data_IF_578121261507
#
_entry.id   IF_578121261507
#
_cell.length_a   1.000
_cell.length_b   1.000
_cell.length_c   1.000
_cell.angle_alpha   90.00
_cell.angle_beta   90.00
_cell.angle_gamma   90.00
#
_symmetry.space_group_name_H-M   'P 1'
#
loop_
_entity.id
_entity.type
_entity.pdbx_description
1 polymer ?
#
# COMPACT_ATOMS: atom_id res chain seq x y z
N UNK A 1 11.80 -21.71 -14.03
CA UNK A 1 12.06 -20.88 -15.62
C UNK A 1 11.27 -19.82 -15.41
N UNK A 2 11.47 -19.16 -14.82
CA UNK A 2 10.36 -17.37 -15.00
C UNK A 2 9.45 -17.10 -16.29
N UNK A 3 8.14 -17.50 -15.82
CA UNK A 3 7.31 -16.67 -16.70
C UNK A 3 7.47 -15.69 -17.50
N UNK A 4 7.42 -15.32 -18.53
CA UNK A 4 7.60 -14.20 -19.17
C UNK A 4 6.68 -13.99 -20.00
N UNK A 5 5.93 -12.88 -20.09
CA UNK A 5 5.65 -12.24 -21.43
C UNK A 5 6.25 -12.06 -22.54
N UNK A 6 5.47 -12.52 -23.67
CA UNK A 6 5.46 -11.68 -25.39
C UNK A 6 6.58 -10.54 -24.80
N UNK A 7 6.60 -9.12 -24.11
CA UNK A 7 7.56 -8.96 -24.37
C UNK A 7 8.78 -8.60 -23.09
N UNK A 8 8.95 -10.08 -22.10
CA UNK A 8 9.88 -10.51 -21.79
C UNK A 8 9.55 -9.95 -20.23
N UNK A 9 9.13 -8.93 -19.61
CA UNK A 9 8.74 -8.76 -18.93
C UNK A 9 8.02 -10.23 -18.06
N UNK A 10 8.60 -10.10 -16.45
CA UNK A 10 8.09 -11.69 -15.46
C UNK A 10 6.84 -10.96 -15.02
N UNK A 11 5.91 -12.16 -15.71
CA UNK A 11 4.43 -12.72 -15.28
C UNK A 11 5.02 -13.60 -14.11
N UNK A 12 4.80 -12.80 -12.68
CA UNK A 12 4.31 -13.84 -11.81
C UNK A 12 2.97 -14.28 -11.68
N UNK A 13 2.92 -15.61 -12.67
CA UNK A 13 1.75 -16.39 -12.71
C UNK A 13 1.58 -16.82 -11.23
N UNK A 14 2.23 -17.04 -10.22
CA UNK A 14 1.90 -17.75 -9.00
C UNK A 14 1.25 -16.83 -8.04
N UNK A 15 -0.05 -17.89 -8.04
CA UNK A 15 -0.94 -17.16 -6.86
C UNK A 15 -0.47 -17.11 -5.18
N UNK A 16 -0.82 -16.55 -4.96
CA UNK A 16 -0.89 -15.15 -4.14
C UNK A 16 -1.81 -15.41 -3.16
N UNK A 17 -1.19 -15.81 -1.66
CA UNK A 17 -1.94 -15.41 -0.40
C UNK A 17 -2.66 -14.22 0.05
N UNK A 18 -3.79 -13.46 1.06
CA UNK A 18 -4.52 -12.15 1.08
C UNK A 18 -3.41 -11.47 1.36
N UNK A 19 -2.13 -11.78 2.11
CA UNK A 19 -1.03 -11.17 2.12
C UNK A 19 -0.12 -10.87 1.01
N UNK A 20 0.06 -11.27 0.04
CA UNK A 20 0.92 -11.44 -1.37
C UNK A 20 1.69 -12.22 -1.41
N UNK A 21 1.87 -13.33 -0.05
CA UNK A 21 3.10 -14.28 -0.44
C UNK A 21 2.85 -15.19 -1.39
N UNK A 22 3.73 -15.78 -2.17
CA UNK A 22 3.00 -16.50 -3.23
C UNK A 22 3.06 -18.36 -2.32
N UNK A 23 1.96 -18.59 -3.38
CA UNK A 23 1.14 -19.91 -2.73
C UNK A 23 2.28 -21.21 -3.95
N UNK A 24 1.75 -22.41 -3.41
CA UNK A 24 2.13 -23.39 -4.34
C UNK A 24 1.70 -23.42 -5.61
N UNK A 25 1.82 -23.86 -6.39
CA UNK A 25 1.56 -24.26 -8.37
C UNK A 25 0.38 -25.00 -8.17
N UNK A 26 -0.76 -24.39 -8.27
CA UNK A 26 -2.02 -26.01 -8.26
C UNK A 26 -2.76 -24.84 -7.27
N UNK A 27 -2.42 -24.46 -6.65
CA UNK A 27 -3.39 -23.45 -5.63
C UNK A 27 -3.83 -22.08 -6.02
N UNK A 28 -5.28 -22.10 -5.45
CA UNK A 28 -6.26 -21.19 -6.19
C UNK A 28 -5.54 -20.07 -4.89
N UNK A 29 -5.33 -18.90 -6.03
CA UNK A 29 -5.32 -17.99 -4.95
C UNK A 29 -5.89 -16.59 -4.75
N UNK A 30 -5.85 -15.68 -4.51
CA UNK A 30 -6.54 -14.54 -4.51
C UNK A 30 -6.38 -13.82 -5.54
N UNK A 31 -7.50 -12.95 -6.12
CA UNK A 31 -7.23 -12.17 -7.51
C UNK A 31 -6.72 -10.96 -6.73
N UNK A 32 -5.66 -10.62 -7.72
CA UNK A 32 -5.17 -9.49 -8.31
C UNK A 32 -5.43 -8.19 -8.74
N UNK A 33 -4.88 -7.19 -8.68
CA UNK A 33 -5.59 -5.63 -9.22
C UNK A 33 -4.83 -6.21 -10.86
N UNK A 34 -6.09 -5.91 -12.09
CA UNK A 34 -5.02 -6.25 -13.40
C UNK A 34 -4.04 -5.66 -13.60
N UNK A 35 -3.49 -6.53 -14.33
CA UNK A 35 -1.80 -5.39 -14.82
C UNK A 35 -2.54 -4.20 -15.70
N UNK A 36 -3.11 -3.82 -16.48
CA UNK A 36 -4.14 -3.21 -17.22
C UNK A 36 -5.06 -2.12 -16.44
N UNK A 37 -5.08 -2.12 -15.18
CA UNK A 37 -6.14 -1.58 -14.39
C UNK A 37 -5.54 0.18 -14.31
N UNK A 38 -6.34 0.95 -14.85
CA UNK A 38 -6.06 2.35 -14.89
C UNK A 38 -7.25 3.20 -14.05
N UNK A 39 -7.06 3.10 -12.94
CA UNK A 39 -7.66 3.90 -12.05
C UNK A 39 -7.44 5.64 -12.01
N UNK A 40 -8.51 6.36 -11.72
CA UNK A 40 -8.90 7.98 -11.71
C UNK A 40 -8.08 7.92 -10.19
N UNK A 41 -7.83 8.72 -9.52
CA UNK A 41 -7.57 9.17 -8.52
C UNK A 41 -8.76 9.13 -7.52
N UNK A 42 -9.51 9.08 -7.47
CA UNK A 42 -10.94 8.93 -6.65
C UNK A 42 -11.45 7.96 -6.31
N UNK A 43 -11.32 6.61 -7.59
CA UNK A 43 -11.20 4.99 -7.78
C UNK A 43 -10.62 4.48 -6.82
N UNK A 44 -8.89 4.83 -6.92
CA UNK A 44 -7.96 4.87 -6.71
C UNK A 44 -7.90 4.68 -4.73
N UNK A 45 -8.61 6.03 -4.23
CA UNK A 45 -8.45 6.33 -3.18
C UNK A 45 -9.48 5.44 -2.55
N UNK A 46 -10.75 4.98 -2.92
CA UNK A 46 -12.50 4.42 -2.55
C UNK A 46 -11.73 2.77 -2.70
N UNK A 47 -11.25 2.39 -3.31
CA UNK A 47 -10.55 1.29 -3.53
C UNK A 47 -9.94 0.71 -2.60
N UNK A 48 -8.67 1.35 -2.39
CA UNK A 48 -7.00 1.13 -1.47
C UNK A 48 -7.94 1.39 0.13
N UNK A 49 -8.94 2.49 0.38
CA UNK A 49 -9.85 2.46 1.64
C UNK A 49 -10.71 1.13 1.90
N UNK A 50 -11.62 0.38 0.63
CA UNK A 50 -12.04 -0.63 1.17
C UNK A 50 -11.19 -1.79 1.34
N UNK A 51 -10.35 -2.23 0.35
CA UNK A 51 -9.74 -2.81 0.88
C UNK A 51 -8.78 -2.58 2.53
N UNK A 52 -8.56 -1.98 3.11
CA UNK A 52 -7.92 -1.36 3.96
C UNK A 52 -9.19 -1.99 5.18
N UNK A 53 -10.33 -1.41 5.28
CA UNK A 53 -11.67 -1.73 6.29
C UNK A 53 -11.45 -3.14 6.23
N UNK A 54 -11.10 -4.06 5.33
CA UNK A 54 -11.30 -5.23 4.94
C UNK A 54 -9.99 -5.91 5.40
N UNK A 55 -8.52 -5.32 6.48
CA UNK A 55 -8.12 -6.09 6.52
C UNK A 55 -6.39 -6.10 5.27
N UNK A 56 -6.72 -5.78 4.48
CA UNK A 56 -6.14 -6.22 3.21
C UNK A 56 -5.23 -5.16 2.61
N UNK A 57 -4.34 -4.91 3.48
CA UNK A 57 -3.48 -3.49 2.94
C UNK A 57 -2.48 -3.74 1.67
N UNK A 58 -2.40 -5.24 1.40
CA UNK A 58 -1.80 -5.42 0.18
C UNK A 58 -2.59 -5.20 -1.03
N UNK A 59 -3.57 -5.82 -1.01
CA UNK A 59 -4.49 -5.46 -2.50
C UNK A 59 -4.90 -3.61 -2.53
N UNK A 60 -4.57 -2.82 -1.45
CA UNK A 60 -4.69 -1.27 -1.45
C UNK A 60 -3.24 -0.77 -1.95
N UNK A 61 -2.36 -1.32 -1.58
CA UNK A 61 -0.99 -1.44 -2.32
C UNK A 61 -1.07 -1.21 -3.30
N UNK A 62 -1.00 -2.34 -3.80
CA UNK A 62 -1.51 -2.78 -5.87
C UNK A 62 -2.50 -1.81 -6.22
N UNK A 63 -3.77 -1.22 -5.84
CA UNK A 63 -4.77 -0.22 -6.25
C UNK A 63 -3.81 1.02 -6.95
N UNK A 64 -3.45 1.46 -5.36
CA UNK A 64 -2.22 2.67 -5.60
C UNK A 64 -0.95 2.34 -6.92
N UNK A 65 -0.51 1.54 -6.09
CA UNK A 65 0.95 0.88 -7.17
C UNK A 65 -0.22 1.53 -8.41
N UNK A 66 -1.04 0.40 -9.24
CA UNK A 66 -1.38 0.73 -10.49
C UNK A 66 -1.73 2.75 -10.74
N UNK A 67 -2.13 3.34 -9.62
CA UNK A 67 -2.79 4.72 -9.89
C UNK A 67 -0.93 5.68 -9.80
N UNK A 68 0.08 5.14 -9.53
CA UNK A 68 1.40 5.44 -9.54
C UNK A 68 1.67 5.33 -10.56
N UNK A 69 1.50 4.10 -11.33
CA UNK A 69 2.22 3.75 -12.65
C UNK A 69 1.71 4.68 -13.85
N UNK A 70 0.01 4.66 -14.05
CA UNK A 70 -0.80 5.12 -14.63
C UNK A 70 -0.88 7.05 -14.97
N UNK A 71 -0.75 7.31 -13.90
CA UNK A 71 -1.11 8.90 -13.38
C UNK A 71 -0.11 9.91 -13.49
N UNK A 72 -0.86 11.18 -13.85
CA UNK A 72 0.12 11.98 -13.96
C UNK A 72 1.56 12.14 -13.39
N UNK A 73 3.06 13.11 -13.68
CA UNK A 73 4.01 12.96 -13.48
C UNK A 73 4.09 13.41 -12.16
N UNK A 74 3.15 14.64 -12.14
CA UNK A 74 3.55 15.84 -10.42
C UNK A 74 2.58 14.82 -9.54
N UNK A 75 1.94 13.72 -9.47
CA UNK A 75 1.01 13.35 -8.31
C UNK A 75 1.92 11.93 -8.31
N UNK A 76 2.95 11.55 -8.78
CA UNK A 76 3.44 10.38 -8.47
C UNK A 76 4.32 9.88 -7.14
N UNK A 77 5.16 11.17 -6.32
CA UNK A 77 5.44 10.84 -4.98
C UNK A 77 4.01 10.54 -3.95
N UNK A 78 2.78 11.39 -4.30
CA UNK A 78 1.47 11.04 -3.91
C UNK A 78 1.57 9.62 -3.71
N UNK A 79 0.89 9.28 -4.99
CA UNK A 79 1.02 7.97 -4.61
C UNK A 79 1.76 6.93 -4.61
N UNK A 80 3.31 7.21 -4.49
CA UNK A 80 3.91 6.04 -4.25
C UNK A 80 4.06 6.24 -2.79
N UNK A 81 3.78 7.38 -2.02
CA UNK A 81 3.50 7.68 -0.54
C UNK A 81 2.42 6.45 0.06
N UNK A 82 1.26 7.08 -0.61
CA UNK A 82 0.78 5.96 -0.53
C UNK A 82 0.51 4.32 -0.35
N UNK A 83 1.14 4.03 -1.42
CA UNK A 83 1.41 2.47 -1.58
C UNK A 83 2.58 2.39 -0.76
N UNK A 84 3.17 2.72 -0.32
CA UNK A 84 4.81 2.60 0.15
C UNK A 84 3.93 2.05 2.18
N UNK A 85 3.16 3.09 1.95
CA UNK A 85 2.18 2.79 3.84
C UNK A 85 1.32 1.81 3.96
N UNK A 86 -0.11 1.57 2.66
CA UNK A 86 -0.05 0.92 2.71
C UNK A 86 0.55 -1.23 2.39
N UNK A 87 1.86 -1.00 1.89
CA UNK A 87 3.13 -2.11 2.03
C UNK A 87 3.99 -2.23 3.28
N UNK A 88 3.77 -0.99 4.17
CA UNK A 88 4.32 -1.36 5.19
C UNK A 88 3.49 -1.78 6.68
N UNK A 89 2.47 -1.24 6.33
CA UNK A 89 0.79 -2.31 7.19
C UNK A 89 0.70 -3.80 6.81
N UNK A 90 1.11 -3.95 5.69
CA UNK A 90 1.06 -5.56 5.23
C UNK A 90 2.35 -6.03 5.73
N UNK A 91 3.28 -5.64 6.01
CA UNK A 91 4.77 -5.65 6.65
C UNK A 91 4.11 -5.98 8.12
N UNK A 92 3.60 -5.31 8.95
CA UNK A 92 3.07 -5.42 9.93
C UNK A 92 2.55 -6.71 10.61
N UNK A 93 1.34 -6.86 9.04
CA UNK A 93 0.42 -8.09 9.42
C UNK A 93 1.62 -9.77 9.06
N UNK A 94 2.54 -9.69 8.40
CA UNK A 94 3.71 -10.29 8.31
C UNK A 94 4.78 -10.79 9.30
N UNK A 95 4.41 -10.06 10.43
CA UNK A 95 5.38 -10.01 11.69
C UNK A 95 6.96 -9.67 10.82
N UNK A 96 7.22 -8.57 10.00
CA UNK A 96 8.16 -8.51 9.40
C UNK A 96 8.37 -6.86 10.08
N UNK A 97 9.01 -6.26 11.34
CA UNK A 97 8.80 -5.23 12.08
C UNK A 97 9.89 -4.13 11.35
N UNK A 98 11.02 -4.63 10.87
CA UNK A 98 12.13 -3.89 10.50
C UNK A 98 11.78 -3.52 8.85
N UNK A 99 11.36 -4.33 8.30
CA UNK A 99 10.31 -3.51 6.50
C UNK A 99 9.25 -3.00 6.83
N UNK A 100 8.63 -2.69 7.83
CA UNK A 100 7.37 -2.21 8.10
C UNK A 100 7.90 -0.62 8.53
N UNK A 101 8.52 -0.87 9.06
CA UNK A 101 9.29 0.91 9.70
C UNK A 101 10.03 1.23 8.77
N UNK A 102 10.84 0.58 7.67
CA UNK A 102 11.39 1.03 6.18
C UNK A 102 10.56 1.52 5.24
N UNK A 103 9.24 1.04 5.34
CA UNK A 103 8.15 1.73 4.40
C UNK A 103 7.30 2.56 4.78
N UNK A 104 7.36 2.86 5.98
CA UNK A 104 5.94 3.57 6.89
C UNK A 104 6.81 4.66 6.82
N UNK A 105 8.09 4.91 7.20
CA UNK A 105 9.32 6.21 6.97
C UNK A 105 9.41 6.79 5.99
N UNK A 106 9.23 6.01 4.71
CA UNK A 106 10.26 6.31 3.27
C UNK A 106 8.10 6.98 2.82
N UNK A 107 7.44 6.13 3.24
CA UNK A 107 6.12 6.45 2.53
C UNK A 107 6.07 7.98 3.30
N UNK A 108 5.95 8.13 4.41
CA UNK A 108 5.55 9.43 5.71
C UNK A 108 6.70 10.50 4.95
N UNK A 109 7.91 10.23 4.54
CA UNK A 109 9.21 11.19 4.42
C UNK A 109 8.39 11.94 2.65
N UNK A 110 7.71 11.34 1.59
CA UNK A 110 7.42 11.20 0.54
C UNK A 110 6.16 12.59 0.56
N UNK A 111 5.04 11.54 1.56
CA UNK A 111 3.63 12.58 1.87
C UNK A 111 3.84 13.69 2.68
N UNK A 112 5.12 14.17 3.35
CA UNK A 112 5.64 15.13 3.90
C UNK A 112 5.74 16.35 3.42
N UNK A 113 6.46 16.10 2.30
CA UNK A 113 7.04 16.71 1.03
C UNK A 113 5.84 18.03 0.40
N UNK A 114 4.46 17.60 0.93
CA UNK A 114 3.32 17.83 0.45
C UNK A 114 2.97 19.15 1.37
N UNK A 115 3.76 19.50 2.40
CA UNK A 115 3.35 20.51 3.34
C UNK A 115 1.83 20.55 3.79
N UNK A 116 1.49 21.54 3.60
CA UNK A 116 0.30 21.80 3.95
C UNK A 116 -0.96 21.29 3.06
N UNK A 117 -0.46 21.26 1.92
CA UNK A 117 -1.64 20.98 0.77
C UNK A 117 -2.65 19.65 1.07
N UNK A 118 -3.75 19.53 0.59
CA UNK A 118 -4.70 18.44 0.84
C UNK A 118 -5.00 18.02 -0.48
N UNK A 119 -3.96 17.47 -1.25
CA UNK A 119 -4.78 16.65 -2.91
C UNK A 119 -5.50 15.86 -2.64
N UNK A 120 -6.54 16.12 -3.76
CA UNK A 120 -7.99 14.84 -3.35
C UNK A 120 -8.71 14.84 -1.90
N UNK A 121 -8.56 16.16 -1.00
CA UNK A 121 -8.79 16.54 -0.09
C UNK A 121 -8.37 15.65 1.42
N UNK A 122 -6.89 14.66 0.89
CA UNK A 122 -6.24 14.07 2.22
C UNK A 122 -5.25 14.98 3.35
N UNK A 123 -5.52 14.94 4.24
CA UNK A 123 -5.06 15.29 5.12
C UNK A 123 -3.45 14.27 5.52
N UNK A 124 -2.95 14.73 4.63
CA UNK A 124 -1.10 14.14 4.65
C UNK A 124 -0.68 14.45 6.02
N UNK A 125 -0.81 15.64 6.25
CA UNK A 125 0.26 15.89 7.44
C UNK A 125 -0.35 15.14 8.54
N UNK A 126 -1.71 14.52 8.89
CA UNK A 126 -2.51 13.38 9.77
C UNK A 126 -1.72 12.29 9.09
N UNK A 127 -2.18 11.73 8.19
CA UNK A 127 -1.42 10.56 7.80
C UNK A 127 0.50 9.88 8.05
N UNK A 128 0.94 10.77 7.69
CA UNK A 128 2.08 11.33 8.43
C UNK A 128 2.55 11.10 9.83
N UNK A 129 1.96 11.73 10.67
CA UNK A 129 1.92 11.76 12.25
C UNK A 129 1.71 10.71 12.20
N UNK A 130 0.21 9.88 11.85
CA UNK A 130 0.22 8.52 12.06
C UNK A 130 1.08 7.44 11.88
N UNK A 131 1.76 7.60 10.56
CA UNK A 131 2.92 6.79 10.16
C UNK A 131 4.01 6.73 10.82
N UNK A 132 4.32 8.07 11.61
CA UNK A 132 5.08 8.22 12.68
C UNK A 132 4.86 7.38 13.98
N UNK A 133 3.62 7.60 14.35
CA UNK A 133 3.14 6.90 15.54
C UNK A 133 2.91 5.31 15.57
N UNK A 134 2.91 4.50 14.26
CA UNK A 134 2.83 3.32 13.95
C UNK A 134 4.59 2.75 14.19
N UNK A 135 4.95 3.31 13.61
CA UNK A 135 6.69 3.38 13.35
C UNK A 135 7.21 2.82 15.59
N UNK A 136 6.73 3.86 16.51
CA UNK A 136 7.20 4.15 17.45
C UNK A 136 6.07 2.97 18.38
N UNK A 137 5.28 2.59 18.08
CA UNK A 137 4.29 1.53 18.39
C UNK A 137 5.00 0.00 17.89
N UNK A 138 6.00 -0.07 16.33
CA UNK A 138 6.65 -1.16 16.63
C UNK A 138 8.19 -1.38 16.64
N UNK A 139 8.53 0.00 17.27
CA UNK A 139 9.90 0.42 18.19
C UNK A 139 9.70 -0.37 19.41
N UNK A 140 8.36 -0.16 20.01
CA UNK A 140 8.03 -0.49 21.82
C UNK A 140 8.09 -1.80 21.63
N UNK A 141 7.51 -2.48 20.65
CA UNK A 141 6.95 -3.94 20.36
C UNK A 141 5.63 -4.24 20.94
N UNK A 142 4.29 -2.70 20.66
CA UNK A 142 3.39 -2.76 20.90
C UNK A 142 1.91 -2.91 19.85
N UNK A 143 2.85 -2.66 18.45
CA UNK A 143 2.13 -2.60 17.35
C UNK A 143 1.08 -3.97 17.29
N UNK A 144 0.02 -3.35 16.75
CA UNK A 144 -1.29 -4.54 16.53
C UNK A 144 -1.65 -3.86 14.65
N UNK A 145 -1.30 -4.65 13.95
CA UNK A 145 -2.05 -4.91 12.31
C UNK A 145 -3.33 -4.08 12.48
N UNK A 146 -4.42 -4.70 13.14
CA UNK A 146 -5.82 -4.13 12.47
C UNK A 146 -6.00 -2.64 13.23
N UNK A 147 -5.51 -2.42 14.64
CA UNK A 147 -5.42 -1.12 14.98
C UNK A 147 -4.23 0.07 14.10
N UNK A 148 -3.35 -0.76 13.21
CA UNK A 148 -2.56 0.34 12.59
C UNK A 148 -3.25 0.64 11.52
N UNK A 149 -3.48 -0.52 10.76
CA UNK A 149 -4.73 -0.57 9.69
C UNK A 149 -5.78 0.85 10.05
N UNK A 150 -6.76 0.53 10.73
CA UNK A 150 -7.98 1.29 11.02
C UNK A 150 -7.36 3.26 11.23
N UNK A 151 -6.56 3.12 11.93
CA UNK A 151 -5.40 4.33 12.02
C UNK A 151 -5.31 4.87 10.82
N UNK A 152 -4.77 4.40 10.05
CA UNK A 152 -4.61 4.88 8.50
C UNK A 152 -6.16 5.01 7.27
N UNK A 153 -7.04 4.46 7.71
CA UNK A 153 -8.05 4.35 7.40
C UNK A 153 -9.04 5.53 7.41
N UNK A 154 -8.53 6.28 8.88
CA UNK A 154 -9.24 7.45 9.31
C UNK A 154 -8.95 8.59 8.58
N UNK A 155 -7.73 8.48 7.61
CA UNK A 155 -7.15 9.67 7.13
C UNK A 155 -7.04 9.69 4.99
N UNK A 156 -7.98 8.26 4.77
CA UNK A 156 -8.19 8.20 3.45
C UNK A 156 -10.15 8.60 3.63
N UNK A 157 -9.97 9.61 2.64
CA UNK A 157 -11.45 10.18 2.37
C UNK A 157 -12.74 9.41 2.76
#
# INVERSE_FOLDING_TARGET
>A
MRDRDEAGRPRSSRPRDDYGRPLPYGTEGVPRVPDDYTPDALQALREARRFLETGRPFHAHEVLEARWKTGPADERELWQGLAQICVGLTHIQRGNPSGAVALLARGAARLGSYGSRRPFDLDLRAMTLAADQIIVEIDSGTSDADIAIARIVGHLG
#
